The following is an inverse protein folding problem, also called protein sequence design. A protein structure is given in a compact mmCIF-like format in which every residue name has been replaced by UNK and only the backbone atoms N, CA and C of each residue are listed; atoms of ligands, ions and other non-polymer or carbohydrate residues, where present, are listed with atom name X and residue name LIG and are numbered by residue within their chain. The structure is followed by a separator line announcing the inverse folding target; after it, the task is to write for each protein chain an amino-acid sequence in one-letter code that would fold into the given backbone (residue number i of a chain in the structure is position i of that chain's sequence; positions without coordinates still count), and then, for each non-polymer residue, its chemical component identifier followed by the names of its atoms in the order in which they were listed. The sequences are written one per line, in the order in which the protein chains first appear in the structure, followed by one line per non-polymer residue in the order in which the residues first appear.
data_IF_399928348488
#
_entry.id   IF_399928348488
#
_cell.length_a   1.000
_cell.length_b   1.000
_cell.length_c   1.000
_cell.angle_alpha   90.00
_cell.angle_beta   90.00
_cell.angle_gamma   90.00
#
_symmetry.space_group_name_H-M   'P 1'
#
loop_
_entity.id
_entity.type
_entity.pdbx_description
1 polymer ?
#
# COMPACT_ATOMS: atom_id res chain seq x y z
N UNK A 1 50.15 46.20 -33.43
CA UNK A 1 49.51 46.05 -31.92
C UNK A 1 47.72 46.23 -32.23
N UNK A 2 47.52 44.64 -32.33
CA UNK A 2 45.78 44.19 -32.29
C UNK A 2 44.97 44.80 -31.18
N UNK A 3 44.10 45.89 -31.66
CA UNK A 3 43.41 46.35 -30.29
C UNK A 3 41.88 45.36 -30.35
N UNK A 4 41.61 44.12 -30.25
CA UNK A 4 40.25 43.76 -28.70
C UNK A 4 38.98 44.50 -29.50
N UNK A 5 38.10 43.69 -29.98
CA UNK A 5 37.10 42.69 -29.15
C UNK A 5 35.90 43.60 -28.86
N UNK A 6 35.05 42.88 -29.95
CA UNK A 6 33.55 42.59 -29.32
C UNK A 6 33.17 43.03 -27.69
N UNK A 7 32.05 43.45 -27.94
CA UNK A 7 30.18 42.78 -28.20
C UNK A 7 29.17 44.03 -28.27
N UNK A 8 28.49 43.85 -29.32
CA UNK A 8 27.00 44.93 -29.35
C UNK A 8 26.12 45.09 -28.27
N UNK A 9 26.19 46.06 -27.67
CA UNK A 9 25.16 46.65 -26.94
C UNK A 9 23.54 46.97 -27.37
N UNK A 10 22.96 46.42 -26.49
CA UNK A 10 21.43 46.46 -26.45
C UNK A 10 20.80 47.47 -27.30
N UNK A 11 20.03 47.49 -28.64
CA UNK A 11 19.70 48.26 -29.10
C UNK A 11 17.89 47.80 -29.42
N UNK A 12 17.09 47.89 -28.40
CA UNK A 12 15.40 47.48 -28.55
C UNK A 12 15.15 48.67 -29.87
N UNK A 13 14.74 47.53 -31.15
CA UNK A 13 14.39 47.81 -32.14
C UNK A 13 12.70 47.70 -32.26
N UNK A 14 12.07 49.12 -31.68
CA UNK A 14 10.73 49.49 -31.88
C UNK A 14 10.46 49.43 -33.29
N UNK A 15 10.12 47.85 -33.84
CA UNK A 15 9.39 47.81 -34.93
C UNK A 15 7.80 48.59 -34.51
N UNK A 16 7.57 49.77 -35.07
CA UNK A 16 6.97 50.33 -35.34
C UNK A 16 5.80 49.76 -36.74
N UNK A 17 5.19 48.94 -36.59
CA UNK A 17 4.14 48.22 -37.83
C UNK A 17 2.96 49.49 -37.34
N UNK A 18 2.84 50.00 -38.19
CA UNK A 18 1.74 50.97 -38.72
C UNK A 18 0.44 49.48 -39.46
N UNK A 19 0.23 48.62 -38.29
CA UNK A 19 -0.94 48.23 -38.62
C UNK A 19 -2.01 48.97 -39.16
N UNK A 20 -1.79 49.50 -40.59
CA UNK A 20 -3.25 50.11 -41.82
C UNK A 20 -4.45 49.25 -41.21
N UNK A 21 -4.99 49.02 -39.98
CA UNK A 21 -6.04 48.50 -39.67
C UNK A 21 -7.61 48.97 -40.77
N UNK A 22 -7.54 48.16 -42.16
CA UNK A 22 -8.46 48.36 -43.07
C UNK A 22 -9.38 47.27 -42.46
N UNK A 23 -10.11 47.74 -41.72
CA UNK A 23 -11.53 47.17 -41.22
C UNK A 23 -12.12 46.88 -42.42
N UNK A 24 -11.53 45.63 -43.04
CA UNK A 24 -12.43 44.89 -43.49
C UNK A 24 -13.99 44.32 -42.55
N UNK A 25 -14.49 44.62 -42.28
CA UNK A 25 -15.79 44.14 -41.20
C UNK A 25 -16.08 42.71 -42.40
N UNK A 26 -15.54 41.93 -41.63
CA UNK A 26 -15.94 40.30 -41.89
C UNK A 26 -16.47 39.14 -40.57
N UNK A 27 -17.66 39.23 -40.55
CA UNK A 27 -18.75 38.68 -39.41
C UNK A 27 -18.92 39.51 -38.37
N UNK A 28 -19.33 40.11 -37.83
CA UNK A 28 -20.40 40.11 -36.69
C UNK A 28 -20.93 38.64 -36.30
N UNK A 29 -20.87 38.68 -35.00
CA UNK A 29 -21.97 38.44 -34.22
C UNK A 29 -23.19 38.29 -34.52
N UNK A 30 -23.31 37.48 -35.72
CA UNK A 30 -25.01 37.33 -36.27
C UNK A 30 -25.43 35.98 -35.70
N UNK A 31 -26.71 35.94 -34.97
CA UNK A 31 -27.13 35.18 -34.55
C UNK A 31 -28.05 34.44 -35.62
N UNK A 32 -28.61 32.98 -35.11
CA UNK A 32 -29.41 32.34 -36.78
C UNK A 32 -30.45 33.18 -36.88
N UNK A 33 -30.93 33.96 -37.66
CA UNK A 33 -32.27 34.57 -38.06
C UNK A 33 -33.66 34.32 -37.41
N UNK A 34 -33.81 33.01 -37.07
CA UNK A 34 -34.85 32.11 -36.34
C UNK A 34 -34.65 32.86 -34.70
N UNK A 35 -33.82 32.68 -34.48
CA UNK A 35 -33.36 32.75 -32.92
C UNK A 35 -33.44 34.69 -32.85
N UNK A 36 -34.83 34.78 -32.54
CA UNK A 36 -35.10 36.10 -32.46
C UNK A 36 -35.11 37.13 -31.26
N UNK A 37 -35.11 36.30 -29.69
CA UNK A 37 -34.04 36.56 -28.57
C UNK A 37 -33.00 37.11 -28.64
N UNK A 38 -32.19 36.26 -29.35
CA UNK A 38 -30.68 36.27 -29.56
C UNK A 38 -29.78 36.11 -27.93
N UNK A 39 -30.55 34.68 -27.79
CA UNK A 39 -30.22 33.95 -26.54
C UNK A 39 -29.60 32.68 -26.54
N UNK A 40 -29.04 32.44 -28.15
CA UNK A 40 -27.96 31.53 -28.83
C UNK A 40 -29.21 29.98 -28.43
N UNK A 41 -30.14 30.29 -28.42
CA UNK A 41 -31.21 28.62 -28.80
C UNK A 41 -32.44 29.33 -29.95
N UNK A 42 -33.43 28.22 -30.72
CA UNK A 42 -33.90 28.55 -31.02
C UNK A 42 -35.26 27.58 -30.09
N UNK A 43 -36.10 28.69 -29.61
CA UNK A 43 -36.89 28.12 -28.84
C UNK A 43 -38.42 27.75 -29.87
N UNK A 44 -38.84 26.73 -29.54
CA UNK A 44 -39.98 25.90 -30.13
C UNK A 44 -41.12 26.98 -30.97
N UNK A 45 -41.34 28.39 -30.44
CA UNK A 45 -41.80 29.63 -30.71
C UNK A 45 -41.11 30.04 -31.99
N UNK A 46 -40.28 30.26 -31.69
CA UNK A 46 -39.37 30.94 -32.73
C UNK A 46 -39.32 30.24 -33.86
N UNK A 47 -39.13 28.31 -34.41
CA UNK A 47 -38.61 27.87 -35.06
C UNK A 47 -40.52 27.49 -36.08
N UNK A 48 -41.05 27.43 -35.27
CA UNK A 48 -42.64 27.29 -35.37
C UNK A 48 -43.07 28.66 -36.27
N UNK A 49 -42.39 29.87 -35.84
CA UNK A 49 -43.04 31.19 -36.57
C UNK A 49 -41.93 31.02 -37.63
N UNK A 50 -40.56 30.94 -37.70
CA UNK A 50 -39.96 30.97 -38.76
C UNK A 50 -40.34 29.96 -39.76
N UNK A 51 -40.35 28.61 -39.79
CA UNK A 51 -40.98 27.50 -40.53
C UNK A 51 -41.62 27.80 -41.87
N UNK A 52 -42.93 28.73 -40.41
CA UNK A 52 -44.05 28.93 -41.10
C UNK A 52 -43.68 30.34 -42.07
N UNK A 53 -43.26 31.27 -41.99
CA UNK A 53 -42.66 32.08 -42.63
C UNK A 53 -42.14 31.66 -44.11
N UNK A 54 -41.23 30.99 -44.40
CA UNK A 54 -40.40 30.21 -45.14
C UNK A 54 -41.59 29.53 -46.44
N UNK A 55 -42.43 28.30 -45.53
CA UNK A 55 -43.41 28.10 -46.07
C UNK A 55 -44.24 29.09 -47.15
N UNK A 56 -44.56 29.97 -46.43
CA UNK A 56 -45.55 30.88 -47.20
C UNK A 56 -44.57 32.10 -47.66
N UNK A 57 -43.91 32.02 -48.18
CA UNK A 57 -42.69 32.95 -48.73
C UNK A 57 -42.84 33.93 -48.61
N UNK A 58 -43.13 34.23 -46.85
CA UNK A 58 -43.19 35.77 -46.81
C UNK A 58 -41.81 36.33 -46.28
N UNK A 59 -41.65 37.37 -45.67
CA UNK A 59 -40.52 38.63 -45.67
C UNK A 59 -40.18 38.18 -44.11
N UNK A 60 -39.01 37.96 -43.51
CA UNK A 60 -38.46 38.19 -42.50
C UNK A 60 -38.31 39.01 -41.86
N UNK A 61 -38.12 39.51 -40.09
CA UNK A 61 -37.50 40.39 -40.22
C UNK A 61 -36.14 40.62 -39.79
N UNK A 62 -35.40 39.35 -39.97
CA UNK A 62 -34.18 39.16 -40.30
C UNK A 62 -33.88 38.72 -41.69
N UNK A 63 -32.75 38.93 -42.36
CA UNK A 63 -32.71 38.57 -43.40
C UNK A 63 -31.86 37.42 -43.48
N UNK A 64 -31.34 36.67 -44.75
CA UNK A 64 -31.78 37.00 -45.70
C UNK A 64 -33.45 36.58 -46.27
N UNK A 65 -34.19 37.97 -47.48
CA UNK A 65 -35.72 37.43 -48.15
C UNK A 65 -35.57 37.12 -49.31
N UNK A 66 -35.96 36.10 -49.94
CA UNK A 66 -37.10 35.66 -49.27
C UNK A 66 -36.13 34.35 -48.45
N UNK A 67 -36.39 34.17 -47.10
CA UNK A 67 -35.67 32.68 -46.27
C UNK A 67 -35.08 31.61 -47.35
N UNK A 68 -33.63 31.40 -47.62
CA UNK A 68 -33.27 30.42 -48.60
C UNK A 68 -33.54 29.00 -47.58
N UNK A 69 -33.62 27.86 -48.80
CA UNK A 69 -34.25 26.62 -48.06
C UNK A 69 -33.24 26.24 -47.21
N UNK A 70 -31.54 26.58 -47.30
CA UNK A 70 -30.55 26.21 -46.42
C UNK A 70 -30.77 26.41 -44.76
N UNK A 71 -31.19 27.93 -45.12
CA UNK A 71 -31.38 28.73 -43.67
C UNK A 71 -32.53 28.24 -42.54
N UNK A 72 -33.75 27.44 -43.46
CA UNK A 72 -34.68 26.79 -42.35
C UNK A 72 -34.52 25.46 -42.52
N UNK A 73 -33.36 25.04 -43.40
CA UNK A 73 -33.14 23.46 -43.05
C UNK A 73 -31.82 23.51 -41.75
N UNK A 74 -30.92 24.74 -41.72
CA UNK A 74 -30.33 24.81 -40.42
C UNK A 74 -30.85 24.96 -39.47
N UNK A 75 -32.09 25.93 -39.40
CA UNK A 75 -33.18 26.21 -38.22
C UNK A 75 -33.23 24.76 -37.42
N UNK A 76 -33.69 24.15 -38.22
CA UNK A 76 -34.50 22.66 -38.08
C UNK A 76 -33.48 21.77 -37.30
N UNK A 77 -32.19 21.91 -38.16
CA UNK A 77 -31.37 21.17 -37.42
C UNK A 77 -30.81 21.26 -36.12
N UNK A 78 -30.88 22.46 -35.99
CA UNK A 78 -30.19 23.38 -34.43
C UNK A 78 -31.16 23.10 -33.85
N UNK A 79 -32.66 23.55 -34.18
CA UNK A 79 -33.46 22.87 -33.02
C UNK A 79 -33.95 20.98 -32.61
N UNK A 80 -33.24 20.65 -33.47
CA UNK A 80 -33.49 19.24 -33.07
C UNK A 80 -32.09 18.46 -32.48
N UNK A 81 -31.21 19.10 -32.28
CA UNK A 81 -30.18 18.62 -32.11
C UNK A 81 -29.20 18.70 -30.85
N UNK A 82 -29.54 19.97 -30.12
CA UNK A 82 -29.10 20.68 -29.04
C UNK A 82 -30.24 21.78 -28.67
N UNK A 83 -30.05 22.01 -27.20
CA UNK A 83 -30.56 23.07 -26.48
C UNK A 83 -29.93 24.22 -26.77
N UNK A 84 -28.78 24.50 -27.25
CA UNK A 84 -28.08 25.63 -28.04
C UNK A 84 -27.45 25.09 -29.05
N UNK A 85 -26.90 26.23 -29.46
CA UNK A 85 -25.98 26.79 -30.67
C UNK A 85 -25.08 27.91 -30.51
N UNK A 86 -23.82 27.58 -31.47
CA UNK A 86 -23.42 28.63 -31.40
C UNK A 86 -22.58 29.18 -32.83
N UNK A 87 -21.69 29.81 -33.13
CA UNK A 87 -21.29 30.54 -34.06
C UNK A 87 -19.21 29.91 -34.29
N UNK A 88 -19.37 29.16 -35.51
CA UNK A 88 -18.08 28.83 -36.06
C UNK A 88 -17.57 29.53 -37.14
N UNK A 89 -16.33 29.51 -37.76
CA UNK A 89 -15.40 29.80 -38.99
C UNK A 89 -16.16 29.69 -40.32
N UNK A 90 -17.04 29.12 -40.14
CA UNK A 90 -17.68 28.74 -41.61
C UNK A 90 -18.94 29.99 -42.19
N UNK A 91 -18.98 29.74 -43.47
CA UNK A 91 -20.05 30.95 -44.15
C UNK A 91 -21.46 30.24 -43.65
N UNK A 92 -22.64 31.30 -43.48
CA UNK A 92 -23.60 30.99 -43.10
C UNK A 92 -24.37 29.99 -44.45
N UNK A 93 -25.39 29.47 -43.94
CA UNK A 93 -25.38 29.52 -42.56
C UNK A 93 -25.09 27.91 -42.29
N UNK A 94 -23.76 27.72 -42.55
CA UNK A 94 -22.83 26.81 -42.03
C UNK A 94 -22.37 26.96 -41.00
N UNK A 95 -22.24 28.67 -40.54
CA UNK A 95 -21.56 29.15 -39.77
C UNK A 95 -21.90 28.72 -38.31
N UNK A 96 -23.14 28.23 -38.37
CA UNK A 96 -24.05 28.19 -36.71
C UNK A 96 -24.18 26.48 -36.74
N UNK A 97 -22.91 25.92 -35.58
CA UNK A 97 -23.64 24.70 -35.70
C UNK A 97 -23.94 24.60 -33.81
N UNK A 98 -24.46 22.88 -33.63
CA UNK A 98 -25.15 22.90 -32.61
C UNK A 98 -24.07 22.77 -31.30
N UNK A 99 -24.28 23.10 -29.90
CA UNK A 99 -23.67 23.16 -28.57
C UNK A 99 -24.64 22.49 -27.58
N UNK A 100 -24.29 21.28 -27.47
CA UNK A 100 -24.95 20.11 -26.48
C UNK A 100 -25.16 20.45 -25.15
N UNK A 101 -24.27 20.78 -24.72
CA UNK A 101 -24.22 21.46 -22.72
C UNK A 101 -24.20 22.73 -22.69
N UNK A 102 -24.55 23.57 -24.15
CA UNK A 102 -24.71 25.21 -23.75
C UNK A 102 -23.45 25.52 -22.87
N UNK A 103 -22.11 25.19 -23.12
CA UNK A 103 -21.13 26.17 -22.75
C UNK A 103 -20.28 27.30 -23.12
N UNK A 104 -20.66 27.17 -24.85
CA UNK A 104 -20.57 28.26 -25.58
C UNK A 104 -19.23 27.67 -26.53
N UNK A 105 -18.89 26.61 -26.33
CA UNK A 105 -18.21 25.85 -27.36
C UNK A 105 -19.11 24.84 -28.30
N UNK A 106 -19.24 24.93 -29.74
CA UNK A 106 -19.78 24.15 -30.30
C UNK A 106 -19.47 22.57 -30.50
N UNK A 107 -20.17 21.67 -30.42
CA UNK A 107 -19.38 20.46 -30.16
C UNK A 107 -18.50 19.72 -31.22
N UNK A 108 -18.23 20.47 -32.33
CA UNK A 108 -17.17 20.19 -33.25
C UNK A 108 -15.94 21.18 -33.18
N UNK A 109 -15.80 21.55 -32.08
CA UNK A 109 -14.46 22.43 -31.02
C UNK A 109 -14.40 22.24 -30.16
N UNK A 110 -15.75 21.18 -29.16
CA UNK A 110 -15.73 20.82 -27.84
C UNK A 110 -14.74 20.17 -27.97
N UNK A 111 -13.72 19.77 -26.82
CA UNK A 111 -13.41 18.09 -26.27
C UNK A 111 -13.94 17.62 -25.28
N UNK A 112 -14.76 18.42 -24.96
CA UNK A 112 -15.92 17.91 -23.88
C UNK A 112 -16.95 17.79 -24.10
N UNK A 113 -17.86 17.85 -24.96
CA UNK A 113 -19.53 18.08 -25.48
C UNK A 113 -20.72 17.49 -24.99
N UNK A 114 -20.34 17.61 -23.56
CA UNK A 114 -21.20 16.47 -21.97
C UNK A 114 -20.80 17.46 -20.90
N UNK A 115 -20.04 18.18 -20.70
CA UNK A 115 -19.63 18.98 -19.62
C UNK A 115 -19.63 20.20 -19.83
N UNK A 116 -20.71 21.11 -19.50
CA UNK A 116 -20.65 22.37 -19.37
C UNK A 116 -20.06 23.43 -18.29
N UNK A 117 -19.15 23.05 -18.15
CA UNK A 117 -18.06 23.52 -16.51
C UNK A 117 -16.56 23.53 -17.55
N UNK A 118 -16.65 22.69 -18.35
CA UNK A 118 -15.30 22.17 -19.42
C UNK A 118 -15.16 22.33 -20.64
N UNK A 119 -14.98 23.54 -21.69
CA UNK A 119 -14.34 23.13 -23.29
C UNK A 119 -12.86 22.19 -23.38
N UNK A 120 -12.40 22.02 -22.59
CA UNK A 120 -10.93 20.49 -22.45
C UNK A 120 -11.01 19.68 -21.45
N UNK A 121 -10.50 18.70 -21.50
CA UNK A 121 -10.66 17.67 -21.22
C UNK A 121 -9.74 18.34 -19.44
N UNK A 122 -8.86 18.71 -19.68
CA UNK A 122 -7.32 18.75 -18.72
C UNK A 122 -7.14 17.65 -18.33
N UNK A 123 -6.29 17.36 -16.88
CA UNK A 123 -5.94 16.28 -16.51
C UNK A 123 -6.75 15.31 -16.12
N UNK A 124 -7.76 15.72 -15.33
CA UNK A 124 -8.80 14.97 -14.70
C UNK A 124 -9.86 14.08 -15.89
N UNK A 125 -9.65 14.74 -17.06
CA UNK A 125 -10.42 14.44 -17.95
C UNK A 125 -11.87 15.43 -18.34
N UNK A 126 -13.37 15.22 -18.74
CA UNK A 126 -14.32 15.91 -19.06
C UNK A 126 -15.49 15.46 -17.24
N UNK A 127 -16.15 15.79 -17.18
CA UNK A 127 -16.71 15.62 -16.06
C UNK A 127 -16.39 15.39 -14.62
N UNK A 128 -15.47 15.95 -14.45
CA UNK A 128 -14.47 16.20 -13.05
C UNK A 128 -13.26 17.19 -13.58
N UNK A 129 -13.73 17.80 -11.98
CA UNK A 129 -12.69 19.06 -11.82
C UNK A 129 -11.52 19.19 -11.49
N UNK A 130 -10.70 20.12 -11.89
CA UNK A 130 -9.39 20.11 -11.98
C UNK A 130 -8.68 21.20 -10.65
N UNK A 131 -9.75 20.73 -9.92
CA UNK A 131 -9.54 21.36 -8.24
C UNK A 131 -9.49 19.96 -7.28
N UNK A 132 -8.78 19.79 -6.61
CA UNK A 132 -9.09 18.80 -5.41
C UNK A 132 -7.57 18.34 -4.91
N UNK A 133 -7.12 18.17 -4.05
CA UNK A 133 -5.78 17.47 -3.88
C UNK A 133 -6.27 17.05 -2.18
N UNK A 134 -6.23 16.34 -1.91
CA UNK A 134 -6.82 15.61 -0.69
C UNK A 134 -5.54 15.72 0.93
N UNK A 135 -4.82 15.39 0.06
CA UNK A 135 -3.56 15.06 0.63
C UNK A 135 -2.32 16.02 0.47
N UNK A 136 -2.37 16.91 -0.23
CA UNK A 136 -1.51 18.41 -0.71
C UNK A 136 -0.09 17.36 -1.13
N UNK A 137 -0.47 16.35 -1.79
CA UNK A 137 1.14 16.16 -2.52
C UNK A 137 1.32 16.80 -3.75
N UNK A 138 -0.19 17.71 -4.42
CA UNK A 138 0.40 17.87 -5.75
C UNK A 138 -0.29 17.82 -6.51
N UNK A 139 -0.55 16.12 -6.68
CA UNK A 139 -1.70 15.18 -7.60
C UNK A 139 -2.81 15.55 -7.15
N UNK A 140 -3.60 15.51 -8.20
CA UNK A 140 -5.63 16.17 -8.15
C UNK A 140 -5.86 14.54 -7.78
N UNK A 141 -6.78 14.84 -6.98
CA UNK A 141 -7.35 13.37 -6.60
C UNK A 141 -7.89 12.61 -7.58
N UNK A 142 -8.34 13.26 -8.76
CA UNK A 142 -9.22 12.55 -10.26
C UNK A 142 -7.55 11.62 -10.79
N UNK A 143 -6.87 11.89 -10.73
CA UNK A 143 -5.61 10.86 -11.32
C UNK A 143 -4.45 10.56 -9.98
N UNK A 144 -4.97 10.81 -8.79
CA UNK A 144 -4.22 9.94 -8.01
C UNK A 144 -4.96 8.43 -7.25
N UNK A 145 -3.84 7.50 -7.26
CA UNK A 145 -4.19 6.53 -6.93
C UNK A 145 -4.16 6.45 -5.33
N UNK A 146 -3.96 7.10 -4.75
CA UNK A 146 -3.57 7.02 -3.18
C UNK A 146 -3.90 8.32 -2.68
N UNK A 147 -4.92 9.03 -2.91
CA UNK A 147 -5.68 10.47 -2.75
C UNK A 147 -5.55 10.62 -1.23
N UNK A 148 -5.32 9.70 -0.40
CA UNK A 148 -5.32 9.91 1.19
C UNK A 148 -3.69 10.01 1.43
N UNK A 149 -2.74 9.67 0.56
CA UNK A 149 -1.32 9.16 1.18
C UNK A 149 -0.03 10.53 0.30
N UNK A 150 0.21 11.26 0.65
CA UNK A 150 0.80 12.45 0.22
C UNK A 150 2.25 12.10 0.22
N UNK A 151 2.49 10.79 0.62
CA UNK A 151 4.17 10.85 0.33
C UNK A 151 3.76 9.50 -1.14
N UNK A 152 2.46 9.22 -1.24
CA UNK A 152 2.25 8.44 -2.32
C UNK A 152 1.47 8.84 -3.50
N UNK A 153 1.52 8.95 -4.74
CA UNK A 153 0.87 8.74 -5.92
C UNK A 153 0.14 7.85 -5.95
N UNK A 154 0.60 7.08 -6.32
CA UNK A 154 0.60 5.60 -6.28
C UNK A 154 0.86 4.20 -5.75
N UNK A 155 -0.25 3.18 -4.98
CA UNK A 155 0.15 1.75 -4.32
C UNK A 155 1.46 1.47 -4.88
N UNK A 156 2.24 0.90 -4.13
CA UNK A 156 3.34 0.10 -3.99
C UNK A 156 3.25 -1.34 -3.70
N UNK A 157 4.39 -2.22 -3.36
CA UNK A 157 4.06 -3.25 -2.98
C UNK A 157 3.54 -3.13 -1.53
N UNK A 158 3.28 -2.07 -0.50
CA UNK A 158 2.91 -1.82 0.86
C UNK A 158 1.30 -1.31 0.55
N UNK A 159 1.50 -0.87 -0.93
CA UNK A 159 0.16 -0.19 -1.03
C UNK A 159 0.27 1.37 -0.29
N UNK A 160 -0.86 1.94 -0.24
CA UNK A 160 -0.85 3.14 0.00
C UNK A 160 -1.01 3.38 1.71
N UNK A 161 -0.39 4.44 2.21
CA UNK A 161 -0.87 5.19 3.62
C UNK A 161 0.05 4.08 4.17
N UNK A 162 1.20 3.18 3.80
CA UNK A 162 2.07 2.58 4.65
C UNK A 162 3.69 2.68 4.06
N UNK A 163 4.50 2.83 4.77
CA UNK A 163 6.25 3.49 4.49
C UNK A 163 6.31 1.78 3.89
N UNK A 164 7.16 1.71 2.27
CA UNK A 164 7.89 0.54 2.17
C UNK A 164 9.73 0.79 3.39
N UNK A 165 9.11 0.21 4.50
CA UNK A 165 10.40 0.07 5.22
C UNK A 165 10.96 -0.97 5.21
N UNK A 166 11.66 -1.17 5.69
CA UNK A 166 12.78 -3.11 6.21
C UNK A 166 13.22 -2.47 7.16
N UNK A 167 13.04 -3.29 8.59
CA UNK A 167 13.88 -2.48 9.43
C UNK A 167 14.66 -3.29 9.89
N UNK A 168 14.42 -4.86 9.81
CA UNK A 168 16.18 -5.28 10.23
C UNK A 168 16.52 -5.89 9.06
N UNK A 169 16.49 -5.55 7.90
CA UNK A 169 17.59 -5.67 6.86
C UNK A 169 17.20 -6.71 6.20
N UNK A 170 16.12 -8.14 5.84
CA UNK A 170 16.34 -9.15 5.81
C UNK A 170 15.70 -8.73 3.89
N UNK A 171 15.87 -7.81 3.58
CA UNK A 171 15.02 -7.83 2.39
C UNK A 171 13.59 -8.12 1.60
N UNK A 172 12.87 -7.91 3.58
CA UNK A 172 11.32 -8.11 2.93
C UNK A 172 10.75 -7.15 3.84
N UNK A 173 10.32 -6.53 3.34
CA UNK A 173 9.23 -5.29 3.95
C UNK A 173 8.70 -5.46 4.94
N UNK A 174 8.46 -4.48 5.58
CA UNK A 174 7.44 -4.94 7.12
C UNK A 174 6.03 -5.05 7.25
N UNK A 175 5.36 -4.81 5.80
CA UNK A 175 3.95 -5.27 5.68
C UNK A 175 3.90 -6.85 4.95
N UNK A 176 5.18 -6.98 4.66
CA UNK A 176 5.31 -8.63 3.50
C UNK A 176 5.89 -9.40 4.37
N UNK A 177 6.42 -8.45 5.94
CA UNK A 177 7.19 -9.46 7.17
C UNK A 177 6.37 -9.71 8.27
N UNK A 178 6.13 -11.23 8.37
CA UNK A 178 5.18 -11.68 9.59
C UNK A 178 6.12 -11.77 11.31
N UNK A 179 7.37 -11.15 10.81
CA UNK A 179 8.19 -11.03 11.83
C UNK A 179 9.51 -9.78 11.70
N UNK A 180 9.04 -8.98 11.41
CA UNK A 180 9.73 -7.27 10.84
C UNK A 180 10.55 -6.98 11.75
N UNK A 181 10.75 -7.37 12.75
CA UNK A 181 12.07 -7.41 13.54
C UNK A 181 13.66 -8.92 14.13
N UNK A 182 13.14 -9.31 13.01
CA UNK A 182 13.80 -10.80 12.75
C UNK A 182 14.65 -10.97 11.63
N UNK A 183 15.55 -10.48 10.91
CA UNK A 183 16.34 -10.46 10.04
C UNK A 183 17.08 -12.19 9.77
N UNK A 184 16.17 -13.16 10.01
CA UNK A 184 16.56 -14.31 9.75
C UNK A 184 15.19 -15.23 9.60
N UNK A 185 14.02 -15.05 9.38
CA UNK A 185 12.76 -15.47 9.48
C UNK A 185 11.59 -13.81 8.98
N UNK A 186 11.33 -14.30 8.12
CA UNK A 186 10.00 -13.75 7.28
C UNK A 186 8.66 -14.02 8.00
N UNK A 187 8.74 -15.25 8.69
CA UNK A 187 7.83 -15.97 9.24
C UNK A 187 8.30 -16.23 10.68
N UNK A 188 6.82 -16.26 11.53
CA UNK A 188 7.19 -16.91 12.74
C UNK A 188 7.23 -18.69 12.50
N UNK A 189 8.17 -19.04 13.03
CA UNK A 189 8.73 -20.25 13.61
C UNK A 189 7.84 -21.11 14.69
N UNK A 190 8.58 -22.42 15.01
CA UNK A 190 7.22 -22.83 16.28
C UNK A 190 8.00 -22.04 17.35
N UNK A 191 8.89 -21.33 17.59
CA UNK A 191 9.37 -20.26 18.71
C UNK A 191 8.84 -19.06 18.32
N UNK A 192 8.00 -18.93 17.27
CA UNK A 192 8.31 -17.47 17.23
C UNK A 192 9.27 -16.60 16.15
N UNK A 193 9.16 -15.58 15.92
CA UNK A 193 10.04 -14.33 15.94
C UNK A 193 11.45 -14.25 16.67
N UNK A 194 12.12 -13.59 16.28
CA UNK A 194 13.49 -13.73 17.50
C UNK A 194 14.11 -14.61 18.33
N UNK A 195 14.00 -15.81 17.94
CA UNK A 195 14.15 -17.25 18.84
C UNK A 195 14.70 -18.41 17.64
N UNK A 196 15.60 -18.86 17.86
CA UNK A 196 16.08 -19.79 17.34
C UNK A 196 15.60 -21.07 17.67
N UNK A 197 15.42 -21.74 16.69
CA UNK A 197 14.24 -22.73 16.60
C UNK A 197 15.30 -24.58 16.93
N UNK A 198 16.65 -24.22 16.98
CA UNK A 198 17.35 -25.07 17.44
C UNK A 198 17.70 -24.88 18.86
N UNK A 199 17.68 -24.58 19.50
CA UNK A 199 17.19 -24.27 20.84
C UNK A 199 16.05 -24.25 21.75
N UNK A 200 15.46 -25.11 20.64
CA UNK A 200 14.13 -25.27 21.13
C UNK A 200 13.08 -23.88 21.95
N UNK A 201 11.60 -24.23 21.53
CA UNK A 201 10.96 -22.83 22.02
C UNK A 201 10.17 -23.29 23.71
N UNK A 202 11.11 -22.71 24.77
CA UNK A 202 10.99 -23.39 26.42
C UNK A 202 9.73 -22.57 26.53
N UNK A 203 8.69 -23.06 27.23
CA UNK A 203 7.61 -22.01 27.59
C UNK A 203 7.11 -22.52 29.17
N UNK A 204 7.56 -21.22 29.70
CA UNK A 204 7.11 -21.62 31.36
C UNK A 204 5.97 -21.60 31.46
N UNK A 205 5.35 -23.07 32.06
CA UNK A 205 3.80 -23.31 32.02
C UNK A 205 3.42 -22.79 33.28
N UNK A 206 4.20 -21.91 34.44
CA UNK A 206 3.81 -21.27 35.60
C UNK A 206 3.15 -22.55 37.09
N UNK A 207 3.43 -23.51 36.31
CA UNK A 207 3.37 -24.78 37.37
C UNK A 207 4.54 -25.94 37.86
N UNK A 208 5.54 -25.11 37.70
CA UNK A 208 7.17 -25.76 37.92
C UNK A 208 7.42 -27.07 36.71
N UNK A 209 7.13 -26.38 35.67
CA UNK A 209 7.48 -27.13 34.52
C UNK A 209 8.01 -26.07 33.45
N UNK A 210 8.74 -26.59 32.51
CA UNK A 210 9.28 -25.92 31.11
C UNK A 210 8.94 -26.66 30.34
N UNK A 211 8.26 -25.89 29.49
CA UNK A 211 7.90 -27.36 27.72
C UNK A 211 8.84 -26.44 26.66
N UNK A 212 9.12 -27.38 26.19
CA UNK A 212 10.27 -27.44 24.58
C UNK A 212 9.14 -27.96 23.49
N UNK A 213 8.85 -27.15 23.27
CA UNK A 213 7.67 -27.21 21.85
C UNK A 213 8.07 -28.21 20.72
N UNK A 214 9.63 -27.97 20.71
CA UNK A 214 10.18 -28.59 18.98
C UNK A 214 10.17 -29.74 19.52
N UNK A 215 10.86 -29.76 20.94
CA UNK A 215 11.32 -31.41 21.00
C UNK A 215 9.74 -32.16 21.94
N UNK A 216 9.34 -31.66 22.24
CA UNK A 216 8.27 -32.26 23.08
C UNK A 216 8.51 -32.52 24.51
N UNK A 217 9.45 -32.17 24.70
CA UNK A 217 9.45 -32.29 26.30
C UNK A 217 9.77 -31.15 26.84
N UNK A 218 9.56 -32.20 28.06
CA UNK A 218 8.66 -30.83 29.35
C UNK A 218 9.92 -31.05 30.36
N UNK A 219 10.38 -30.15 31.14
CA UNK A 219 11.55 -29.99 31.87
C UNK A 219 10.52 -29.74 33.57
N UNK A 220 11.26 -30.01 34.76
CA UNK A 220 11.05 -30.14 35.88
C UNK A 220 11.93 -28.82 35.87
N UNK A 221 11.02 -27.26 36.30
CA UNK A 221 11.59 -25.96 36.47
C UNK A 221 12.68 -25.83 37.57
N UNK A 222 12.66 -26.77 38.62
CA UNK A 222 13.14 -26.61 39.88
C UNK A 222 14.40 -27.65 40.07
N UNK A 223 15.20 -27.75 40.17
CA UNK A 223 16.09 -28.79 41.00
C UNK A 223 15.77 -30.06 41.38
N UNK A 224 16.52 -30.51 41.66
CA UNK A 224 15.45 -31.43 42.77
C UNK A 224 16.20 -31.65 44.03
N UNK A 225 15.23 -31.02 45.47
CA UNK A 225 15.34 -31.32 46.24
C UNK A 225 16.61 -31.04 46.99
N UNK A 226 17.29 -32.49 47.06
CA UNK A 226 18.69 -32.44 47.20
C UNK A 226 19.69 -33.58 46.21
N UNK A 227 21.06 -33.35 46.16
CA UNK A 227 22.23 -34.32 45.77
C UNK A 227 21.67 -36.12 45.86
N UNK A 228 21.71 -36.77 45.21
CA UNK A 228 21.81 -37.84 45.31
C UNK A 228 22.34 -39.02 44.17
N UNK A 229 22.84 -40.37 44.36
CA UNK A 229 23.45 -41.15 43.97
C UNK A 229 22.65 -41.64 42.64
N UNK A 230 23.21 -41.89 41.39
CA UNK A 230 22.60 -42.22 39.95
C UNK A 230 21.43 -43.42 40.25
N UNK A 231 21.46 -44.17 41.11
CA UNK A 231 20.37 -45.08 41.37
C UNK A 231 19.44 -44.26 41.65
N UNK A 232 19.75 -43.54 43.06
CA UNK A 232 18.18 -42.82 43.42
C UNK A 232 17.60 -41.56 42.89
N UNK A 233 18.93 -40.84 41.87
CA UNK A 233 18.03 -40.00 40.57
C UNK A 233 16.98 -40.61 39.88
N UNK A 234 17.19 -42.14 38.66
CA UNK A 234 16.58 -42.15 38.42
C UNK A 234 15.14 -43.03 39.40
N UNK A 235 15.59 -43.26 40.11
CA UNK A 235 14.04 -43.47 41.18
C UNK A 235 13.27 -42.50 41.50
N UNK A 236 13.75 -41.40 41.63
CA UNK A 236 13.23 -40.05 41.93
C UNK A 236 12.74 -39.45 40.76
N UNK A 237 13.27 -39.27 39.75
CA UNK A 237 12.22 -38.70 37.76
C UNK A 237 11.47 -40.25 38.18
N UNK A 238 11.62 -41.15 38.21
CA UNK A 238 10.45 -42.18 37.60
C UNK A 238 9.17 -42.37 38.33
N UNK A 239 9.09 -41.88 39.45
CA UNK A 239 8.74 -42.30 41.01
C UNK A 239 7.99 -40.28 41.20
N UNK A 240 8.08 -38.79 40.39
CA UNK A 240 7.86 -38.26 40.39
C UNK A 240 6.72 -38.06 39.80
N UNK A 241 5.61 -37.00 40.55
CA UNK A 241 4.12 -36.43 39.95
C UNK A 241 4.31 -35.10 39.90
N UNK A 242 4.36 -34.16 38.95
CA UNK A 242 4.66 -32.88 39.08
C UNK A 242 3.55 -32.55 37.52
N UNK A 243 2.71 -31.35 37.76
CA UNK A 243 1.98 -30.71 37.10
C UNK A 243 1.02 -31.68 36.12
N UNK A 244 0.58 -32.87 36.76
CA UNK A 244 -0.79 -33.50 36.58
C UNK A 244 0.25 -34.92 35.85
N UNK A 245 1.82 -35.18 35.49
CA UNK A 245 2.05 -36.04 35.23
C UNK A 245 3.25 -36.88 35.55
N UNK A 246 2.82 -38.25 35.77
CA UNK A 246 3.84 -39.00 36.35
C UNK A 246 5.15 -39.78 35.00
N UNK A 247 4.79 -39.63 34.31
CA UNK A 247 5.66 -40.08 32.95
C UNK A 247 7.68 -39.12 33.30
N UNK A 248 8.18 -39.21 34.03
CA UNK A 248 9.19 -38.48 34.22
C UNK A 248 10.80 -39.12 34.36
N UNK A 249 11.43 -38.78 33.29
CA UNK A 249 12.72 -39.62 33.77
C UNK A 249 14.29 -38.54 34.26
N UNK A 250 14.94 -39.52 34.32
CA UNK A 250 16.16 -38.90 33.68
C UNK A 250 16.60 -38.69 32.62
N UNK A 251 17.26 -37.37 32.27
CA UNK A 251 17.35 -36.70 31.10
C UNK A 251 18.56 -37.84 30.85
N UNK A 252 18.70 -37.88 29.06
CA UNK A 252 19.91 -37.95 28.30
C UNK A 252 21.18 -37.20 28.44
N UNK A 253 21.87 -37.62 28.06
CA UNK A 253 23.35 -36.60 28.35
C UNK A 253 23.11 -35.21 27.12
N UNK A 254 22.74 -35.79 25.67
CA UNK A 254 22.54 -35.13 24.84
C UNK A 254 20.89 -33.81 25.06
N UNK A 255 19.89 -34.46 25.38
CA UNK A 255 18.99 -33.58 26.22
C UNK A 255 19.56 -32.66 26.97
N UNK A 256 20.21 -33.22 28.00
CA UNK A 256 20.52 -32.10 29.07
C UNK A 256 21.52 -30.69 28.78
N UNK A 257 22.48 -31.46 27.14
CA UNK A 257 22.85 -30.30 26.21
C UNK A 257 22.26 -29.22 26.29
N UNK A 258 20.98 -29.47 25.89
CA UNK A 258 19.90 -28.13 25.49
C UNK A 258 19.54 -26.97 26.48
N UNK A 259 19.78 -27.23 28.49
CA UNK A 259 19.62 -27.01 28.91
C UNK A 259 20.71 -25.45 29.16
N UNK A 260 21.89 -25.85 28.56
CA UNK A 260 22.82 -25.04 28.86
C UNK A 260 22.97 -23.47 28.31
N UNK A 261 21.84 -23.88 27.00
CA UNK A 261 21.11 -22.95 25.98
C UNK A 261 20.14 -21.97 26.23
N UNK A 262 19.49 -22.44 27.61
CA UNK A 262 18.48 -21.55 27.98
C UNK A 262 18.45 -21.59 29.24
N UNK A 263 19.19 -22.04 30.18
CA UNK A 263 19.64 -21.92 31.88
C UNK A 263 19.09 -20.58 32.57
N UNK A 264 18.79 -19.67 31.88
CA UNK A 264 17.61 -18.39 31.87
C UNK A 264 16.05 -18.93 32.36
N UNK A 265 15.96 -19.81 31.98
CA UNK A 265 14.37 -20.36 32.05
C UNK A 265 14.54 -21.61 33.67
N UNK A 266 15.69 -21.86 34.01
CA UNK A 266 16.37 -22.03 34.92
C UNK A 266 16.86 -21.75 36.21
N UNK A 267 16.30 -20.78 36.88
CA UNK A 267 17.34 -19.94 37.67
C UNK A 267 17.67 -20.36 38.92
N UNK A 268 17.50 -21.73 39.37
CA UNK A 268 18.27 -22.38 40.24
C UNK A 268 19.56 -23.32 39.71
N UNK A 269 19.51 -23.61 38.35
CA UNK A 269 20.40 -24.33 38.14
C UNK A 269 21.89 -23.69 38.39
N UNK A 270 22.54 -24.96 39.39
CA UNK A 270 23.98 -24.61 39.87
C UNK A 270 24.98 -24.98 39.07
N UNK A 271 25.37 -24.16 37.87
CA UNK A 271 26.44 -24.03 37.03
C UNK A 271 28.20 -24.02 37.22
N UNK A 272 28.35 -23.67 38.32
CA UNK A 272 29.47 -23.39 38.21
C UNK A 272 30.91 -24.57 38.61
N UNK A 273 30.42 -25.32 39.62
CA UNK A 273 31.43 -26.43 39.91
C UNK A 273 30.60 -27.56 39.67
N UNK A 274 29.10 -28.11 39.27
CA UNK A 274 29.06 -29.33 39.94
C UNK A 274 27.85 -29.76 38.45
N UNK A 275 27.45 -31.28 38.71
CA UNK A 275 27.41 -31.93 37.78
C UNK A 275 25.74 -32.01 37.97
N UNK A 276 25.02 -32.15 36.35
CA UNK A 276 23.24 -32.98 36.71
C UNK A 276 23.61 -34.33 36.27
N UNK A 277 23.07 -35.65 37.00
CA UNK A 277 23.10 -36.79 36.37
C UNK A 277 22.08 -36.77 34.93
N UNK A 278 22.91 -37.47 33.95
CA UNK A 278 22.47 -38.07 32.99
C UNK A 278 21.82 -39.37 32.91
N UNK A 279 20.89 -39.92 32.11
CA UNK A 279 20.81 -41.38 31.97
C UNK A 279 21.95 -42.18 31.21
N UNK A 280 22.10 -41.62 30.92
CA UNK A 280 23.32 -41.89 29.86
C UNK A 280 24.54 -43.16 30.56
N UNK A 281 24.40 -44.22 30.60
CA UNK A 281 25.71 -44.74 31.47
C UNK A 281 27.18 -44.88 30.65
N UNK A 282 27.94 -44.88 31.42
CA UNK A 282 29.47 -44.82 30.19
C UNK A 282 29.92 -46.67 30.84
N UNK A 283 29.54 -46.88 31.57
CA UNK A 283 29.74 -48.03 32.34
C UNK A 283 29.16 -48.94 33.43
N UNK A 284 29.60 -50.30 33.95
CA UNK A 284 28.89 -50.78 34.68
C UNK A 284 28.12 -49.82 36.54
N UNK A 285 29.65 -48.93 36.06
CA UNK A 285 29.54 -48.30 37.34
C UNK A 285 29.75 -46.57 37.65
N UNK A 286 30.35 -46.28 36.01
CA UNK A 286 30.37 -45.12 35.97
C UNK A 286 28.85 -44.49 35.30
N UNK A 287 28.60 -43.13 34.78
CA UNK A 287 27.61 -42.36 33.72
C UNK A 287 28.15 -41.37 33.85
N UNK A 288 27.57 -40.74 33.06
CA UNK A 288 27.74 -39.10 32.32
C UNK A 288 27.35 -38.31 32.97
N UNK A 289 27.83 -37.06 33.85
CA UNK A 289 27.31 -35.98 34.16
C UNK A 289 27.48 -35.02 33.49
N UNK A 290 26.59 -33.61 33.23
CA UNK A 290 26.92 -32.60 32.57
C UNK A 290 26.87 -31.52 33.37
N UNK A 291 27.76 -30.59 32.93
CA UNK A 291 28.08 -29.09 33.93
C UNK A 291 27.87 -28.02 33.04
N UNK A 292 27.07 -27.25 33.71
CA UNK A 292 26.68 -26.02 32.60
C UNK A 292 27.38 -24.70 33.04
N UNK A 293 28.95 -25.36 33.52
CA UNK A 293 29.53 -23.87 33.73
C UNK A 293 30.96 -23.95 32.54
N UNK A 294 31.02 -22.87 32.23
CA UNK A 294 32.16 -22.62 30.62
C UNK A 294 33.15 -23.13 30.67
N UNK A 295 33.69 -24.02 31.28
CA UNK A 295 35.08 -25.24 31.23
C UNK A 295 35.11 -26.68 30.76
N UNK A 296 33.89 -27.33 31.48
CA UNK A 296 34.01 -28.57 31.16
C UNK A 296 32.28 -29.28 31.37
N UNK A 297 31.84 -29.53 29.89
CA UNK A 297 30.40 -29.46 29.59
C UNK A 297 29.88 -31.14 29.71
N UNK A 298 30.84 -32.58 30.47
CA UNK A 298 30.63 -33.42 30.40
C UNK A 298 31.55 -33.91 31.48
N UNK A 299 31.52 -34.95 32.29
CA UNK A 299 32.19 -35.55 33.40
C UNK A 299 31.04 -37.26 33.13
N UNK A 300 32.68 -38.01 32.75
CA UNK A 300 32.04 -39.32 33.78
C UNK A 300 32.49 -39.77 35.40
N UNK A 301 31.38 -40.39 36.33
CA UNK A 301 31.23 -39.78 37.57
C UNK A 301 30.88 -41.43 38.05
N UNK A 302 31.25 -41.68 39.03
CA UNK A 302 31.03 -42.79 39.76
C UNK A 302 29.49 -42.70 40.30
N UNK A 303 28.72 -43.88 39.88
CA UNK A 303 27.33 -44.18 40.14
C UNK A 303 27.49 -43.98 41.47
N UNK A 304 28.38 -44.09 42.41
CA UNK A 304 27.66 -43.86 43.95
C UNK A 304 28.22 -42.10 44.49
N UNK A 305 28.74 -41.31 43.19
CA UNK A 305 28.64 -39.86 44.10
C UNK A 305 27.45 -39.40 43.89
N UNK A 306 27.43 -38.13 44.50
CA UNK A 306 25.87 -37.36 44.63
C UNK A 306 26.00 -36.12 43.73
N UNK A 307 24.79 -35.97 42.89
CA UNK A 307 25.07 -34.97 41.96
C UNK A 307 24.04 -34.46 41.83
N UNK A 308 23.44 -33.05 41.26
CA UNK A 308 22.56 -32.23 40.43
C UNK A 308 21.06 -33.45 39.84
N UNK A 309 20.29 -33.44 39.96
CA UNK A 309 19.13 -33.97 39.31
C UNK A 309 17.87 -33.62 38.51
N UNK A 310 17.55 -33.22 37.28
CA UNK A 310 16.52 -32.38 37.16
C UNK A 310 15.86 -33.24 35.97
N UNK A 311 14.50 -33.86 35.67
CA UNK A 311 13.75 -34.84 35.54
C UNK A 311 13.07 -34.01 33.80
N UNK A 312 12.65 -34.72 33.35
CA UNK A 312 12.33 -35.13 31.80
C UNK A 312 11.22 -35.48 31.38
N UNK A 313 10.04 -35.50 31.16
CA UNK A 313 9.37 -36.09 29.91
C UNK A 313 9.55 -35.52 29.06
N UNK A 314 8.52 -36.55 27.73
CA UNK A 314 8.17 -36.58 26.89
C UNK A 314 6.87 -36.90 26.08
N UNK A 315 6.68 -36.51 25.23
CA UNK A 315 5.43 -36.28 24.32
C UNK A 315 4.46 -35.37 24.95
N UNK A 316 4.75 -34.12 25.21
CA UNK A 316 3.72 -33.00 25.36
C UNK A 316 2.99 -31.76 24.70
N UNK A 317 3.74 -32.28 23.50
CA UNK A 317 3.15 -30.98 22.16
C UNK A 317 1.36 -32.05 21.83
N UNK A 318 0.35 -31.54 22.10
CA UNK A 318 -0.79 -31.56 21.62
C UNK A 318 -1.21 -30.24 21.60
#
# INVERSE_FOLDING_TARGET
MKLRKIHIDNFKLFILFTISFFQTSIYAEDYHPADTNHDWRISEDEFKTYDSAWKKTQEWPVGPNPIPASYAARAAYLFLKAPCYGSGNAIAPLSWDFDKDCDGAIDSIDLCPDDSNKIQAGICGCGKAETGDRDKDKTLDCVDLCPDDSNKVKPDICGCGKAETDRDNDKTLDCEDQCPDDPKKIKPGNCGCGQTEIIGCPVDNQNGTITYRSTCLMWQKQTAPSKMDWYDAKSYCNNLTLAGHSNWRLPTREELKFIDKTIHYFPDTVSDYYYYWSSTSETTYRAWGVNFGNTWLYESKQKSDTNYVRAVSSGQCR
#
